data_IF_684780210580
#
_entry.id   IF_684780210580
#
_cell.length_a   1.000
_cell.length_b   1.000
_cell.length_c   1.000
_cell.angle_alpha   90.00
_cell.angle_beta   90.00
_cell.angle_gamma   90.00
#
_symmetry.space_group_name_H-M   'P 1'
#
loop_
_entity.id
_entity.type
_entity.pdbx_description
1 polymer ?
#
# COMPACT_ATOMS: atom_id res chain seq x y z
N UNK A 1 4.20 -11.49 -2.37
CA UNK A 1 3.53 -12.38 -2.92
C UNK A 1 1.69 -12.05 -2.68
N UNK A 2 0.95 -12.40 -3.65
CA UNK A 2 -0.58 -12.51 -3.96
C UNK A 2 -1.70 -12.88 -3.32
N UNK A 3 -2.06 -12.87 -2.37
CA UNK A 3 -2.83 -14.11 -1.28
C UNK A 3 -4.33 -14.08 -1.72
N UNK A 4 -4.68 -13.34 -2.90
CA UNK A 4 -6.13 -13.68 -3.08
C UNK A 4 -5.64 -14.70 -4.47
N UNK A 5 -4.77 -14.58 -4.45
CA UNK A 5 -4.49 -15.55 -5.90
C UNK A 5 -3.41 -17.04 -5.70
N UNK A 6 -3.71 -17.23 -4.66
CA UNK A 6 -3.04 -18.50 -3.79
C UNK A 6 -1.55 -18.34 -3.62
N UNK A 7 -1.13 -16.69 -3.02
CA UNK A 7 0.27 -16.81 -2.69
C UNK A 7 1.32 -16.72 -3.95
N UNK A 8 0.11 -16.77 -5.10
CA UNK A 8 1.80 -16.37 -6.52
C UNK A 8 2.46 -15.08 -6.22
N UNK A 9 3.29 -15.39 -6.30
CA UNK A 9 4.38 -14.17 -6.70
C UNK A 9 3.90 -12.87 -7.55
N UNK A 10 4.25 -11.84 -7.18
CA UNK A 10 3.72 -10.32 -7.44
C UNK A 10 4.96 -10.34 -7.90
N UNK A 11 5.57 -9.42 -9.41
CA UNK A 11 6.23 -8.85 -9.76
C UNK A 11 5.98 -7.57 -10.40
N UNK A 12 6.72 -6.60 -10.27
CA UNK A 12 6.57 -5.30 -10.75
C UNK A 12 7.75 -4.31 -10.34
N UNK A 13 7.48 -3.38 -10.55
CA UNK A 13 8.87 -2.14 -9.64
C UNK A 13 8.03 -1.62 -8.53
N UNK A 14 8.69 -1.25 -7.49
CA UNK A 14 8.59 -0.99 -6.25
C UNK A 14 8.44 0.68 -6.29
N UNK A 15 7.09 0.82 -6.70
CA UNK A 15 7.42 2.77 -6.93
C UNK A 15 7.15 3.11 -5.30
N UNK A 16 6.89 2.41 -4.40
CA UNK A 16 6.81 3.26 -3.16
C UNK A 16 7.25 2.26 -2.21
N UNK A 17 8.50 2.11 -1.29
CA UNK A 17 8.39 1.27 -0.42
C UNK A 17 8.89 2.16 1.03
N UNK A 18 7.67 1.65 2.17
CA UNK A 18 8.16 2.66 3.61
C UNK A 18 8.15 1.44 4.53
N UNK A 19 9.33 1.20 4.86
CA UNK A 19 9.05 0.21 5.99
C UNK A 19 8.69 0.43 7.53
N UNK A 20 8.18 0.26 8.51
CA UNK A 20 8.10 1.36 9.59
C UNK A 20 9.47 1.35 9.91
N UNK A 21 9.39 2.08 11.05
CA UNK A 21 10.64 2.33 12.14
C UNK A 21 10.86 1.68 12.64
N UNK A 22 12.64 1.50 12.39
CA UNK A 22 12.77 0.09 13.36
C UNK A 22 13.09 0.87 14.59
N UNK A 23 13.43 0.04 15.78
CA UNK A 23 13.30 -0.12 17.00
C UNK A 23 13.91 -0.96 17.81
N UNK A 24 14.40 -1.15 19.22
CA UNK A 24 14.42 -2.02 19.74
C UNK A 24 13.55 -3.32 19.85
N UNK A 25 12.19 -3.08 19.62
CA UNK A 25 11.31 -4.11 19.47
C UNK A 25 10.85 -4.10 18.08
N UNK A 26 11.26 -3.20 17.25
CA UNK A 26 10.84 -3.14 15.77
C UNK A 26 12.03 -3.80 14.63
N UNK A 27 12.18 -4.97 14.06
CA UNK A 27 13.36 -4.69 12.80
C UNK A 27 12.65 -5.27 11.42
N UNK A 28 13.20 -5.18 10.93
CA UNK A 28 12.90 -5.22 8.84
C UNK A 28 13.76 -5.56 8.49
N UNK A 29 14.05 -6.69 7.93
CA UNK A 29 15.12 -7.74 7.67
C UNK A 29 14.59 -7.07 5.88
N UNK A 30 15.33 -6.55 5.19
CA UNK A 30 14.68 -6.20 3.64
C UNK A 30 15.94 -6.46 2.42
N UNK A 31 16.01 -7.05 1.25
CA UNK A 31 16.97 -6.95 0.72
C UNK A 31 16.51 -6.58 -1.18
N UNK A 32 15.59 -5.24 -0.78
CA UNK A 32 15.14 -4.00 -1.98
C UNK A 32 14.86 -3.04 -1.28
N UNK A 33 15.40 -2.12 -2.32
CA UNK A 33 15.13 -0.49 -1.96
C UNK A 33 13.50 -0.02 -2.73
N UNK A 34 13.15 1.34 -2.23
CA UNK A 34 12.42 1.92 -3.22
C UNK A 34 13.34 1.98 -4.86
N UNK A 35 11.96 1.83 -5.80
CA UNK A 35 12.36 2.37 -7.41
C UNK A 35 12.96 0.60 -8.11
N UNK A 36 13.24 -0.50 -6.81
CA UNK A 36 13.79 -1.70 -7.18
C UNK A 36 12.52 -2.67 -8.12
N UNK A 37 13.59 -3.31 -9.38
CA UNK A 37 12.81 -4.29 -9.76
C UNK A 37 12.34 -5.93 -9.18
N UNK A 38 10.81 -5.91 -9.02
CA UNK A 38 11.21 -7.19 -8.04
C UNK A 38 10.31 -8.43 -9.59
N UNK A 39 11.47 -9.67 -9.63
CA UNK A 39 11.52 -10.43 -11.03
C UNK A 39 11.01 -11.77 -10.38
N UNK A 40 10.36 -12.42 -11.04
CA UNK A 40 9.94 -13.99 -10.81
C UNK A 40 11.52 -14.67 -10.87
N UNK A 41 12.72 -14.14 -10.88
CA UNK A 41 13.83 -15.16 -10.76
C UNK A 41 14.22 -15.31 -9.40
N UNK A 42 13.44 -14.65 -8.60
CA UNK A 42 14.24 -14.57 -7.01
C UNK A 42 13.04 -14.86 -6.21
N UNK A 43 13.51 -14.89 -4.81
CA UNK A 43 12.45 -15.43 -3.43
C UNK A 43 11.19 -14.51 -3.72
N UNK A 44 9.77 -14.85 -3.64
CA UNK A 44 8.86 -13.76 -3.69
C UNK A 44 8.97 -13.06 -2.11
N UNK A 45 9.68 -13.12 -1.26
CA UNK A 45 10.16 -12.55 -0.18
C UNK A 45 10.54 -11.76 0.05
N UNK A 46 10.40 -9.97 -0.06
CA UNK A 46 11.16 -9.37 -0.49
C UNK A 46 11.53 -8.63 0.73
N UNK A 47 11.03 -8.62 2.23
CA UNK A 47 11.01 -8.19 3.13
C UNK A 47 10.52 -9.04 4.39
N UNK A 48 11.34 -8.81 5.71
CA UNK A 48 11.09 -9.85 7.00
C UNK A 48 10.73 -9.11 8.07
N UNK A 49 9.54 -8.49 8.60
CA UNK A 49 8.92 -7.81 9.57
C UNK A 49 9.23 -8.71 10.96
N UNK A 50 9.77 -8.24 11.65
CA UNK A 50 10.23 -8.84 12.70
C UNK A 50 9.76 -8.27 14.32
N UNK A 51 9.10 -8.66 15.43
CA UNK A 51 8.34 -8.19 16.29
C UNK A 51 8.88 -8.30 18.19
N UNK A 52 9.54 -7.58 18.91
CA UNK A 52 9.40 -8.45 20.09
C UNK A 52 8.75 -7.70 21.10
N UNK A 53 8.28 -8.43 22.25
CA UNK A 53 7.88 -8.00 23.58
C UNK A 53 7.87 -8.74 24.59
N UNK A 54 7.38 -8.36 25.33
CA UNK A 54 7.56 -9.22 26.87
C UNK A 54 6.58 -10.29 26.68
N UNK A 55 5.11 -10.47 26.11
CA UNK A 55 4.40 -11.05 26.04
C UNK A 55 3.72 -11.33 25.00
N UNK A 56 2.52 -12.41 24.49
CA UNK A 56 2.08 -12.10 22.76
C UNK A 56 1.60 -11.49 22.60
N UNK A 57 0.41 -10.66 23.87
CA UNK A 57 -0.51 -10.21 23.03
C UNK A 57 -0.02 -8.67 23.01
N UNK A 58 1.19 -8.08 23.91
CA UNK A 58 1.72 -6.79 23.14
C UNK A 58 2.88 -7.09 21.98
N UNK A 59 3.38 -8.46 21.61
CA UNK A 59 3.82 -8.74 20.12
C UNK A 59 3.09 -8.29 19.31
N UNK A 60 2.06 -8.73 19.46
CA UNK A 60 0.70 -9.27 18.35
C UNK A 60 0.11 -7.96 18.29
N UNK A 61 -0.22 -6.62 19.48
CA UNK A 61 -0.46 -5.64 19.23
C UNK A 61 0.82 -4.41 18.48
N UNK A 62 1.88 -4.94 18.70
CA UNK A 62 3.26 -4.03 18.19
C UNK A 62 3.18 -4.70 16.63
N UNK A 63 2.99 -6.36 16.27
CA UNK A 63 3.03 -6.29 14.68
C UNK A 63 1.66 -5.60 14.20
N UNK A 64 0.66 -5.87 14.59
CA UNK A 64 -0.33 -5.21 13.72
C UNK A 64 -0.02 -3.55 13.37
N UNK A 65 0.10 -2.53 14.63
CA UNK A 65 1.19 -1.70 14.16
C UNK A 65 2.43 -1.13 13.13
N UNK A 66 2.61 -1.96 13.11
CA UNK A 66 3.94 -2.07 12.52
C UNK A 66 3.79 -2.29 11.15
N UNK A 67 2.59 -3.40 10.62
CA UNK A 67 2.11 -3.75 9.24
C UNK A 67 1.03 -2.79 8.80
N UNK A 68 0.49 -1.91 9.56
CA UNK A 68 -0.31 -1.11 9.28
C UNK A 68 0.86 0.57 8.77
N UNK A 69 2.03 0.37 9.77
CA UNK A 69 2.94 1.37 9.02
C UNK A 69 3.62 1.17 7.67
N UNK A 70 3.30 -0.61 7.30
CA UNK A 70 4.49 -0.85 6.52
C UNK A 70 3.46 -0.15 5.01
N UNK A 71 4.17 0.80 4.43
CA UNK A 71 3.60 1.28 2.58
C UNK A 71 4.18 0.23 1.58
N UNK A 72 3.96 -0.25 0.88
CA UNK A 72 4.25 -0.66 -0.36
C UNK A 72 3.19 -0.48 -1.37
N UNK A 73 3.44 0.21 -2.72
CA UNK A 73 2.85 0.52 -3.94
C UNK A 73 3.86 0.08 -4.94
N UNK A 74 3.08 -0.65 -5.85
CA UNK A 74 3.96 -0.89 -7.34
C UNK A 74 3.64 -2.50 -7.41
N UNK A 75 3.75 -3.28 -5.99
CA UNK A 75 3.60 -4.93 -6.45
C UNK A 75 2.43 -4.97 -5.52
N UNK A 76 1.71 -6.02 -5.61
CA UNK A 76 0.75 -6.69 -4.85
C UNK A 76 1.40 -7.60 -3.48
N UNK A 77 0.94 -7.05 -2.06
CA UNK A 77 1.60 -7.59 -1.19
C UNK A 77 0.75 -8.53 -0.46
N UNK A 78 1.11 -9.06 0.57
CA UNK A 78 0.67 -9.99 1.84
C UNK A 78 0.36 -9.42 3.14
N UNK A 79 0.70 -7.85 3.03
CA UNK A 79 0.28 -7.48 3.91
C UNK A 79 -1.07 -7.37 4.52
N UNK A 80 -2.01 -7.05 3.81
CA UNK A 80 -3.42 -7.33 4.62
C UNK A 80 -3.58 -8.79 4.94
N UNK A 81 -3.61 -9.46 4.16
CA UNK A 81 -3.49 -11.22 5.25
C UNK A 81 -2.53 -11.34 5.74
N UNK A 82 -1.23 -10.67 6.36
CA UNK A 82 -0.98 -10.87 7.39
C UNK A 82 -1.61 -9.99 8.74
N UNK A 83 -2.20 -8.62 8.82
CA UNK A 83 -2.82 -7.94 9.51
C UNK A 83 -4.06 -8.89 10.08
N UNK A 84 -4.27 -9.23 9.29
CA UNK A 84 -5.87 -10.29 9.52
C UNK A 84 -5.52 -11.62 10.13
N UNK A 85 -4.24 -12.40 9.67
CA UNK A 85 -3.93 -13.49 10.48
C UNK A 85 -3.57 -13.02 11.81
N UNK A 86 -2.75 -11.96 12.58
CA UNK A 86 -2.44 -11.55 13.56
C UNK A 86 -3.33 -11.07 14.27
N UNK A 87 -4.39 -10.48 13.73
CA UNK A 87 -5.61 -10.49 14.39
C UNK A 87 -6.82 -11.56 14.70
N UNK A 88 -6.39 -12.80 14.29
CA UNK A 88 -7.26 -13.55 13.89
C UNK A 88 -7.04 -14.33 15.44
N UNK A 89 -8.53 -14.90 15.92
CA UNK A 89 -8.58 -14.69 17.58
C UNK A 89 -8.26 -16.32 17.89
N UNK A 90 -7.92 -17.01 16.57
CA UNK A 90 -7.19 -18.98 16.60
C UNK A 90 -5.67 -18.29 16.76
N UNK A 91 -4.87 -17.36 16.20
CA UNK A 91 -3.39 -16.92 15.90
C UNK A 91 -3.59 -16.28 17.61
N UNK A 92 -4.03 -15.04 17.34
CA UNK A 92 -3.70 -14.86 19.08
C UNK A 92 -3.66 -15.62 20.17
N UNK A 93 -4.83 -16.42 20.03
CA UNK A 93 -4.91 -17.81 21.32
C UNK A 93 -3.37 -18.92 21.18
N UNK A 94 -2.61 -18.72 20.03
CA UNK A 94 -2.16 -20.09 19.80
C UNK A 94 -2.61 -21.04 19.61
N UNK A 95 -4.00 -21.38 19.13
CA UNK A 95 -4.78 -22.29 18.54
C UNK A 95 -3.99 -22.58 16.97
N UNK A 96 -2.36 -22.93 16.71
CA UNK A 96 -1.72 -22.81 15.51
C UNK A 96 -1.60 -24.69 15.31
N UNK A 97 -2.05 -24.60 13.68
CA UNK A 97 -1.52 -26.10 12.93
C UNK A 97 -1.60 -25.35 11.61
N UNK A 98 -1.30 -26.30 10.35
CA UNK A 98 -1.32 -26.61 9.33
C UNK A 98 -2.82 -25.71 8.97
N UNK A 99 -4.08 -27.01 9.71
CA UNK A 99 -5.20 -26.27 8.85
C UNK A 99 -5.69 -24.57 9.03
N UNK A 100 -4.88 -23.91 9.78
CA UNK A 100 -5.28 -23.01 10.46
C UNK A 100 -6.12 -22.29 9.33
N UNK A 101 -5.36 -21.78 8.42
CA UNK A 101 -5.79 -21.12 7.36
C UNK A 101 -6.73 -20.98 6.53
N UNK A 102 -7.16 -22.81 6.34
CA UNK A 102 -8.45 -23.26 5.98
C UNK A 102 -9.17 -23.12 6.99
N UNK A 103 -9.46 -23.85 7.78
CA UNK A 103 -10.15 -23.66 8.81
C UNK A 103 -10.75 -21.85 9.23
N UNK A 104 -10.09 -20.74 9.06
CA UNK A 104 -10.37 -19.41 8.98
C UNK A 104 -10.48 -18.92 8.11
N UNK A 105 -11.05 -19.61 7.13
CA UNK A 105 -11.03 -18.68 5.76
C UNK A 105 -11.37 -17.76 5.16
N UNK A 106 -13.03 -17.79 5.74
CA UNK A 106 -13.94 -16.51 5.39
C UNK A 106 -12.84 -15.49 6.48
N UNK A 107 -12.48 -15.78 7.28
CA UNK A 107 -11.94 -14.32 8.19
C UNK A 107 -10.71 -13.97 7.68
N UNK A 108 -9.86 -14.75 7.17
CA UNK A 108 -8.63 -14.25 6.33
C UNK A 108 -8.93 -13.61 5.17
N UNK A 109 -9.99 -13.69 4.38
CA UNK A 109 -10.29 -13.55 2.77
C UNK A 109 -11.78 -13.50 3.01
N UNK A 110 -11.89 -12.07 3.01
CA UNK A 110 -13.17 -11.29 3.42
C UNK A 110 -13.53 -11.54 1.92
N UNK A 111 -15.00 -11.00 1.67
CA UNK A 111 -15.27 -10.81 0.16
C UNK A 111 -14.73 -9.41 -0.29
N UNK A 112 -14.42 -9.31 -1.32
CA UNK A 112 -13.73 -7.80 -1.35
C UNK A 112 -14.81 -6.74 -1.46
N UNK A 113 -15.05 -5.19 -1.01
CA UNK A 113 -15.70 -4.74 -0.95
C UNK A 113 -15.23 -3.40 -2.22
N UNK A 114 -15.99 -2.70 -2.57
CA UNK A 114 -15.70 -1.69 -3.72
C UNK A 114 -14.89 -0.56 -2.53
N UNK A 115 -14.30 0.42 -3.19
CA UNK A 115 -13.75 1.50 -1.72
C UNK A 115 -14.58 2.50 -1.90
N UNK A 116 -14.32 2.71 -0.84
CA UNK A 116 -15.03 3.64 0.51
C UNK A 116 -14.97 5.04 -0.14
N UNK A 117 -16.39 5.97 -0.81
CA UNK A 117 -16.26 7.26 -1.61
C UNK A 117 -15.07 7.83 -0.83
N UNK A 118 -14.78 7.88 0.20
CA UNK A 118 -13.78 9.18 0.80
C UNK A 118 -12.69 8.46 0.70
N UNK A 119 -12.01 7.37 0.15
CA UNK A 119 -10.56 7.42 -0.22
C UNK A 119 -10.58 7.25 -1.98
N UNK A 120 -11.81 7.21 -2.53
CA UNK A 120 -11.96 7.82 -3.84
C UNK A 120 -11.61 9.13 -3.86
N UNK A 121 -12.60 10.01 -2.93
CA UNK A 121 -12.48 11.69 -2.74
C UNK A 121 -10.77 12.13 -2.73
N UNK A 122 -10.38 11.54 -1.85
CA UNK A 122 -8.48 11.32 -1.43
C UNK A 122 -8.26 11.49 -2.40
N UNK A 123 -8.22 10.00 -2.92
CA UNK A 123 -7.29 9.79 -4.72
C UNK A 123 -7.61 11.24 -5.75
N UNK A 124 -8.33 11.42 -5.98
CA UNK A 124 -8.91 12.39 -6.65
C UNK A 124 -7.96 14.00 -6.30
N UNK A 125 -8.21 14.44 -5.26
CA UNK A 125 -7.42 15.17 -4.59
C UNK A 125 -5.69 15.19 -4.74
N UNK A 126 -5.32 13.83 -4.19
CA UNK A 126 -4.31 13.43 -4.92
C UNK A 126 -3.53 13.49 -6.30
N UNK A 127 -4.08 13.02 -6.65
CA UNK A 127 -3.99 13.40 -8.62
C UNK A 127 -4.07 14.74 -8.81
N UNK A 128 -5.30 16.02 -8.68
CA UNK A 128 -4.90 17.02 -8.70
C UNK A 128 -3.94 17.37 -7.82
N UNK A 129 -3.46 17.77 -7.34
CA UNK A 129 -2.27 17.81 -6.13
C UNK A 129 -0.80 17.63 -7.09
N UNK A 130 -0.85 16.28 -7.26
CA UNK A 130 -0.07 15.48 -8.26
C UNK A 130 0.20 16.42 -9.08
N UNK A 131 -0.44 16.64 -10.07
CA UNK A 131 -0.72 17.33 -11.61
C UNK A 131 -0.14 18.66 -11.65
N UNK A 132 -0.62 19.53 -10.72
CA UNK A 132 -0.69 20.81 -9.94
C UNK A 132 1.13 21.01 -9.41
N UNK A 133 1.67 19.72 -9.03
CA UNK A 133 3.14 19.95 -8.47
C UNK A 133 3.84 19.79 -9.91
N UNK A 134 3.58 18.53 -10.66
CA UNK A 134 4.40 18.40 -11.78
C UNK A 134 4.03 19.59 -13.06
N UNK A 135 3.23 20.67 -13.54
CA UNK A 135 2.91 21.54 -13.83
C UNK A 135 3.99 22.93 -13.21
N UNK A 136 3.94 23.09 -12.05
CA UNK A 136 5.27 24.00 -11.47
C UNK A 136 6.45 23.58 -11.73
N UNK A 137 6.89 22.61 -12.02
CA UNK A 137 8.22 21.94 -11.99
C UNK A 137 8.37 21.94 -13.71
N UNK A 138 7.77 21.48 -14.53
CA UNK A 138 7.74 21.96 -15.76
C UNK A 138 7.79 23.64 -16.20
N UNK A 139 7.14 24.33 -15.58
CA UNK A 139 7.08 25.49 -15.46
C UNK A 139 8.38 25.93 -15.44
N UNK A 140 9.48 25.43 -14.20
CA UNK A 140 10.54 25.96 -13.31
C UNK A 140 11.88 25.55 -14.52
N UNK A 141 11.57 24.22 -14.93
CA UNK A 141 12.46 23.74 -16.19
C UNK A 141 12.19 24.92 -17.93
N UNK A 142 10.90 25.28 -18.00
CA UNK A 142 10.83 25.57 -19.35
C UNK A 142 11.57 27.40 -18.94
N UNK A 143 12.02 27.67 -18.24
CA UNK A 143 12.64 29.21 -18.43
C UNK A 143 11.59 30.43 -18.48
N UNK A 144 10.49 30.04 -18.41
CA UNK A 144 9.91 30.93 -18.36
C UNK A 144 8.59 30.12 -16.80
N UNK A 145 8.52 30.25 -15.77
CA UNK A 145 8.16 30.10 -14.82
C UNK A 145 6.50 30.67 -14.39
N UNK A 146 6.52 31.82 -15.44
CA UNK A 146 5.31 32.69 -14.76
C UNK A 146 4.40 32.84 -15.75
N UNK A 147 4.09 31.37 -17.07
CA UNK A 147 3.96 31.72 -18.26
C UNK A 147 2.22 31.25 -17.79
N UNK A 148 1.72 31.58 -18.08
CA UNK A 148 -0.11 31.40 -17.69
C UNK A 148 -0.55 30.27 -18.65
N UNK A 149 0.46 30.02 -19.46
CA UNK A 149 0.29 28.53 -19.87
C UNK A 149 0.17 27.35 -19.27
N UNK A 150 1.17 27.45 -18.24
CA UNK A 150 1.48 26.50 -17.01
C UNK A 150 0.51 26.27 -16.38
N UNK A 151 -0.73 27.34 -15.66
CA UNK A 151 -1.91 27.34 -14.98
C UNK A 151 -2.51 25.86 -15.07
N UNK A 152 -2.71 25.51 -14.11
CA UNK A 152 -3.58 23.92 -14.04
C UNK A 152 -4.70 24.24 -13.06
N UNK A 153 -5.35 25.64 -12.95
CA UNK A 153 -6.37 26.03 -12.03
C UNK A 153 -7.81 25.88 -12.83
N UNK A 154 -8.07 25.39 -14.03
CA UNK A 154 -9.06 25.34 -14.49
C UNK A 154 -9.87 26.66 -14.77
N UNK A 155 -9.43 27.87 -14.83
CA UNK A 155 -9.79 28.57 -15.20
C UNK A 155 -10.78 28.99 -16.86
N UNK A 156 -12.16 29.55 -16.63
CA UNK A 156 -12.12 29.46 -18.09
C UNK A 156 -13.50 30.78 -17.78
N UNK A 157 -13.16 31.50 -18.69
CA UNK A 157 -14.06 33.18 -18.76
C UNK A 157 -15.72 32.39 -18.99
N UNK A 158 -16.32 32.61 -18.47
CA UNK A 158 -17.73 32.90 -18.33
C UNK A 158 -18.30 31.09 -18.23
N UNK A 159 -17.66 30.01 -18.16
CA UNK A 159 -17.79 28.84 -17.87
C UNK A 159 -17.25 28.09 -16.50
N UNK A 160 -18.25 27.29 -15.95
CA UNK A 160 -17.28 26.23 -14.79
C UNK A 160 -16.85 25.41 -15.67
N UNK A 161 -15.65 25.44 -14.97
CA UNK A 161 -14.52 24.02 -15.18
C UNK A 161 -14.64 22.79 -14.06
N UNK A 162 -15.63 21.44 -15.39
CA UNK A 162 -15.65 20.09 -14.33
C UNK A 162 -14.98 19.59 -14.90
N UNK A 163 -13.85 18.34 -14.43
CA UNK A 163 -13.19 17.59 -14.92
C UNK A 163 -13.73 16.24 -14.11
N UNK A 164 -13.99 14.50 -14.92
CA UNK A 164 -14.28 13.60 -14.82
C UNK A 164 -12.79 12.54 -14.32
N UNK A 165 -12.74 12.29 -13.16
CA UNK A 165 -11.65 11.22 -12.83
C UNK A 165 -12.00 10.35 -13.11
N UNK A 166 -11.40 9.45 -13.41
CA UNK A 166 -12.46 7.61 -13.44
C UNK A 166 -11.32 6.88 -12.43
N UNK A 167 -11.13 5.88 -11.53
CA UNK A 167 -10.43 5.19 -10.51
C UNK A 167 -11.39 3.65 -11.33
N UNK A 168 -10.69 3.03 -11.17
CA UNK A 168 -10.43 1.33 -11.53
C UNK A 168 -10.19 0.31 -9.86
N UNK A 169 -11.42 0.05 -8.97
CA UNK A 169 -11.11 -0.77 -8.29
C UNK A 169 -11.27 -2.24 -8.27
N UNK A 170 -10.10 -2.60 -7.98
CA UNK A 170 -10.26 -3.64 -8.45
C UNK A 170 -9.70 -4.64 -10.30
N UNK A 171 -9.51 -5.94 -10.02
CA UNK A 171 -9.50 -6.67 -11.58
C UNK A 171 -11.13 -6.64 -11.76
N UNK A 172 -11.49 -6.01 -12.95
CA UNK A 172 -12.78 -6.27 -13.31
C UNK A 172 -12.86 -6.05 -14.66
#
# INVERSE_FOLDING_TARGET
EDADRSFLPSTGSLIRLAPPSESLNVRVDTGVEEDDEITPHYDPMIAKLIVWDEHRDAALARMRKALADYQVAGVTTNIDFLSRLVACPAFAGADLDTGLIERQRDFLFPAAEAAPRDVLLVAAVGELLWEQHAAKLAARASGDPWSPWHARDGWRMNLSSARMIGFRDGES
#
